data_IF_448131272047
#
_entry.id   IF_448131272047
#
_cell.length_a   1.000
_cell.length_b   1.000
_cell.length_c   1.000
_cell.angle_alpha   90.00
_cell.angle_beta   90.00
_cell.angle_gamma   90.00
#
_symmetry.space_group_name_H-M   'P 1'
#
loop_
_entity.id
_entity.type
_entity.pdbx_description
1 polymer ?
#
# COMPACT_ATOMS: atom_id res chain seq x y z
N UNK A 1 18.16 -12.88 -28.15
CA UNK A 1 17.99 -13.64 -26.77
C UNK A 1 18.40 -12.63 -25.62
N UNK A 2 17.80 -11.98 -25.24
CA UNK A 2 18.30 -10.55 -24.77
C UNK A 2 17.60 -10.42 -23.23
N UNK A 3 18.43 -10.51 -22.49
CA UNK A 3 18.47 -10.46 -21.20
C UNK A 3 17.88 -9.30 -20.06
N UNK A 4 17.84 -8.26 -21.05
CA UNK A 4 17.13 -7.07 -20.99
C UNK A 4 15.86 -7.30 -20.50
N UNK A 5 15.22 -7.57 -21.01
CA UNK A 5 13.68 -8.19 -20.86
C UNK A 5 13.10 -8.20 -19.30
N UNK A 6 13.68 -8.86 -19.08
CA UNK A 6 13.46 -9.28 -17.37
C UNK A 6 13.73 -8.63 -16.19
N UNK A 7 14.69 -7.38 -16.20
CA UNK A 7 15.20 -6.52 -15.29
C UNK A 7 14.61 -5.41 -14.97
N UNK A 8 13.80 -5.17 -16.33
CA UNK A 8 12.67 -3.78 -16.84
C UNK A 8 11.46 -3.95 -16.19
N UNK A 9 10.86 -5.02 -16.41
CA UNK A 9 9.84 -5.86 -15.63
C UNK A 9 9.94 -5.90 -14.01
N UNK A 10 10.62 -6.22 -13.71
CA UNK A 10 11.40 -6.60 -11.78
C UNK A 10 11.19 -4.60 -11.52
N UNK A 11 12.33 -4.17 -12.20
CA UNK A 11 11.98 -2.83 -11.99
C UNK A 11 10.69 -1.99 -12.07
N UNK A 12 9.75 -1.86 -13.00
CA UNK A 12 8.35 -1.68 -13.12
C UNK A 12 7.81 -2.39 -11.82
N UNK A 13 7.66 -3.41 -11.39
CA UNK A 13 6.98 -4.36 -10.86
C UNK A 13 7.60 -3.56 -9.06
N UNK A 14 8.81 -3.34 -9.16
CA UNK A 14 9.50 -3.00 -7.90
C UNK A 14 8.82 -1.11 -7.90
N UNK A 15 9.09 -0.51 -8.59
CA UNK A 15 8.41 0.97 -8.78
C UNK A 15 6.89 0.99 -8.02
N UNK A 16 5.94 0.25 -8.71
CA UNK A 16 4.36 0.03 -8.20
C UNK A 16 4.39 -0.66 -7.02
N UNK A 17 5.14 -1.65 -6.61
CA UNK A 17 4.99 -2.10 -5.10
C UNK A 17 5.55 -0.96 -4.05
N UNK A 18 7.24 -0.35 -4.52
CA UNK A 18 7.31 0.75 -3.71
C UNK A 18 6.54 1.88 -3.50
N UNK A 19 5.82 2.77 -4.66
CA UNK A 19 5.10 3.40 -4.23
C UNK A 19 3.59 3.06 -3.05
N UNK A 20 3.15 1.56 -2.46
CA UNK A 20 2.29 1.51 -2.09
C UNK A 20 3.21 0.99 -0.51
N UNK A 21 4.25 1.13 -0.33
CA UNK A 21 4.45 0.52 0.89
C UNK A 21 4.89 1.36 1.79
N UNK A 22 4.70 3.01 0.60
CA UNK A 22 5.44 4.30 1.75
C UNK A 22 3.70 5.04 2.14
N UNK A 23 2.58 4.22 1.96
CA UNK A 23 1.07 4.05 2.35
C UNK A 23 1.01 3.42 2.91
N UNK A 24 1.52 2.05 3.31
CA UNK A 24 1.23 1.03 4.21
C UNK A 24 1.76 0.93 5.66
N UNK A 25 1.03 0.44 6.62
CA UNK A 25 0.58 0.17 7.65
C UNK A 25 1.98 -1.04 8.25
N UNK A 26 2.69 -1.02 9.11
CA UNK A 26 3.70 -2.21 9.19
C UNK A 26 3.23 -3.30 10.14
N UNK A 27 2.06 -2.85 10.82
CA UNK A 27 1.58 -3.77 11.62
C UNK A 27 0.30 -4.47 10.62
N UNK A 28 -0.65 -3.72 9.85
CA UNK A 28 -1.47 -5.04 9.36
C UNK A 28 -1.01 -4.83 7.50
N UNK A 29 0.03 -4.52 7.38
CA UNK A 29 0.61 -4.62 6.07
C UNK A 29 -0.52 -4.47 4.70
N UNK A 30 -1.43 -3.13 5.19
CA UNK A 30 -2.50 -2.48 3.94
C UNK A 30 -2.14 -1.14 4.63
N UNK A 31 -2.81 -0.89 3.30
CA UNK A 31 -2.56 0.76 2.73
C UNK A 31 -3.35 1.45 4.08
N UNK A 32 -2.48 2.47 4.78
CA UNK A 32 -3.32 3.25 5.93
C UNK A 32 -4.71 3.81 5.96
N UNK A 33 -5.50 3.45 6.75
CA UNK A 33 -6.66 3.61 7.83
C UNK A 33 -6.54 4.56 8.81
N UNK A 34 -6.87 5.83 8.49
CA UNK A 34 -6.88 7.16 9.35
C UNK A 34 -5.10 7.09 10.36
N UNK A 35 -4.14 7.48 9.40
CA UNK A 35 -2.93 7.16 9.62
C UNK A 35 -2.78 8.28 10.90
N UNK A 36 -1.37 7.45 11.70
CA UNK A 36 -1.05 8.20 12.89
C UNK A 36 0.30 8.20 12.63
N UNK A 37 0.79 9.32 13.01
CA UNK A 37 2.45 9.30 12.80
C UNK A 37 3.07 9.39 14.35
N UNK A 38 3.94 8.61 15.11
CA UNK A 38 4.71 9.35 16.58
C UNK A 38 5.47 10.12 15.82
N UNK A 39 6.51 10.70 17.14
CA UNK A 39 7.52 11.85 17.28
C UNK A 39 8.83 11.18 16.44
N UNK A 40 8.50 9.41 16.62
CA UNK A 40 9.61 9.16 15.61
C UNK A 40 9.92 9.03 13.98
N UNK A 41 8.33 9.71 13.66
CA UNK A 41 8.60 9.55 12.66
C UNK A 41 8.06 8.57 11.69
N UNK A 42 7.26 7.26 12.32
CA UNK A 42 6.99 6.11 12.15
C UNK A 42 4.98 6.46 12.27
N UNK A 43 4.63 6.38 11.18
CA UNK A 43 3.29 6.08 11.07
C UNK A 43 2.31 4.67 10.68
N UNK A 44 1.56 4.61 11.06
CA UNK A 44 0.23 3.19 11.44
C UNK A 44 -1.04 4.03 11.27
N UNK A 45 -2.05 2.71 11.35
CA UNK A 45 -3.54 3.18 11.37
C UNK A 45 -3.47 3.39 12.37
N UNK A 46 -4.67 4.07 12.97
CA UNK A 46 -5.22 4.39 14.41
C UNK A 46 -4.97 3.18 15.40
N UNK A 47 -6.03 2.31 14.90
CA UNK A 47 -6.50 1.00 15.55
C UNK A 47 -5.11 0.28 15.91
N UNK A 48 -4.56 0.05 15.10
CA UNK A 48 -3.05 -1.00 14.87
C UNK A 48 -2.53 -0.28 15.79
N UNK A 49 -1.74 1.36 16.00
CA UNK A 49 -0.61 2.03 16.98
C UNK A 49 -1.41 1.78 18.47
N UNK A 50 -3.14 2.18 18.52
CA UNK A 50 -3.37 1.92 19.60
C UNK A 50 -3.79 1.03 20.34
N UNK A 51 -3.68 -0.40 19.79
CA UNK A 51 -3.63 -1.79 20.13
C UNK A 51 -1.89 -1.74 20.81
N UNK A 52 -1.41 -1.72 19.60
CA UNK A 52 0.26 -1.74 19.80
C UNK A 52 0.35 -1.29 22.05
N UNK A 53 0.27 0.30 21.76
CA UNK A 53 0.62 1.17 22.46
C UNK A 53 -0.27 0.41 23.80
N UNK A 54 -1.03 0.00 23.93
CA UNK A 54 -2.25 -0.86 25.09
C UNK A 54 -0.84 -1.96 25.57
N UNK A 55 -0.31 -2.79 24.64
CA UNK A 55 0.60 -3.95 24.84
C UNK A 55 2.05 -3.05 25.49
N UNK A 56 2.81 -2.07 24.90
CA UNK A 56 3.72 -2.15 25.00
C UNK A 56 4.03 -0.13 24.65
N UNK A 57 4.37 0.62 25.32
CA UNK A 57 4.73 2.34 24.82
C UNK A 57 5.94 2.35 24.20
N UNK A 58 6.21 1.53 23.48
CA UNK A 58 7.40 1.66 22.44
C UNK A 58 6.78 1.56 20.93
N UNK A 59 7.46 2.21 20.27
CA UNK A 59 6.96 2.11 18.52
C UNK A 59 7.35 0.94 17.76
N UNK A 60 6.57 0.13 17.07
CA UNK A 60 6.71 -1.14 16.84
C UNK A 60 7.76 -1.11 15.76
N UNK A 61 8.00 -0.23 15.47
CA UNK A 61 9.14 -0.36 14.22
C UNK A 61 10.62 -0.10 14.52
N UNK A 62 11.21 1.16 15.32
CA UNK A 62 12.25 0.88 15.69
C UNK A 62 12.43 1.12 17.36
N UNK A 63 10.79 0.94 17.94
CA UNK A 63 11.29 0.52 19.74
C UNK A 63 11.39 1.93 20.30
N UNK A 64 11.44 3.45 19.69
CA UNK A 64 11.62 4.19 20.38
C UNK A 64 10.48 4.45 21.77
N UNK A 65 11.04 5.19 22.44
CA UNK A 65 9.64 4.94 23.80
C UNK A 65 8.09 5.99 23.11
N UNK A 66 7.18 5.87 23.47
CA UNK A 66 6.15 6.57 23.13
C UNK A 66 5.43 7.44 24.35
N UNK A 67 6.02 8.52 25.26
CA UNK A 67 5.46 9.75 26.02
C UNK A 67 4.08 9.14 26.02
N UNK A 68 3.51 8.78 26.98
CA UNK A 68 1.75 8.70 27.25
C UNK A 68 1.25 9.90 26.86
N UNK A 69 1.17 11.12 27.00
CA UNK A 69 0.84 12.73 26.63
C UNK A 69 0.89 13.07 25.44
N UNK A 70 1.75 12.23 24.69
CA UNK A 70 1.74 12.26 23.00
C UNK A 70 1.36 11.15 22.32
N UNK A 71 0.52 10.55 22.77
CA UNK A 71 0.40 8.99 21.91
C UNK A 71 -0.45 9.22 20.88
N UNK A 72 -0.76 10.25 20.52
CA UNK A 72 -1.76 10.78 19.08
C UNK A 72 -1.70 12.20 18.69
N UNK A 73 -0.24 11.91 17.70
CA UNK A 73 -0.06 13.23 17.00
C UNK A 73 -0.96 13.11 15.85
N UNK A 74 -2.13 14.01 15.36
CA UNK A 74 -2.76 14.24 13.96
C UNK A 74 -1.80 13.83 13.00
N UNK A 75 -1.84 12.88 12.07
CA UNK A 75 -1.19 12.46 11.22
C UNK A 75 -1.64 13.86 9.81
N UNK A 76 -0.72 14.37 9.10
CA UNK A 76 -0.68 15.43 8.48
C UNK A 76 -1.26 14.97 7.08
N UNK A 77 -2.62 15.95 6.83
CA UNK A 77 -3.82 16.01 5.98
C UNK A 77 -3.41 15.37 4.61
N UNK A 78 -2.22 15.41 4.61
CA UNK A 78 -1.11 14.86 2.95
C UNK A 78 -1.38 13.26 3.25
N UNK A 79 -0.80 12.94 4.22
CA UNK A 79 -0.66 11.26 4.07
C UNK A 79 -2.24 11.11 4.14
N UNK A 80 -3.15 11.56 4.96
CA UNK A 80 -4.48 10.93 4.74
C UNK A 80 -5.16 11.46 3.49
N UNK A 81 -4.75 12.25 2.92
CA UNK A 81 -5.21 12.30 1.41
C UNK A 81 -4.50 11.50 0.02
N UNK A 82 -3.34 11.12 0.39
CA UNK A 82 -3.03 10.53 -0.22
C UNK A 82 -3.15 8.81 -0.15
N UNK A 83 -3.74 8.51 1.31
CA UNK A 83 -3.88 7.01 1.87
C UNK A 83 -5.27 6.53 0.75
N UNK A 84 -6.38 7.72 0.90
CA UNK A 84 -7.50 7.82 0.28
C UNK A 84 -7.70 7.30 -0.99
N UNK A 85 -7.17 8.13 -1.69
CA UNK A 85 -6.49 8.14 -3.05
C UNK A 85 -6.15 6.94 -3.91
N UNK A 86 -4.84 6.08 -2.61
CA UNK A 86 -4.39 5.05 -3.55
C UNK A 86 -5.73 3.80 -2.97
N UNK A 87 -6.46 3.82 -1.81
CA UNK A 87 -8.09 3.40 -1.91
C UNK A 87 -8.50 2.84 -2.66
N UNK A 88 -9.45 4.78 -3.51
CA UNK A 88 -10.02 4.40 -4.44
C UNK A 88 -9.43 3.80 -5.79
N UNK A 89 -8.13 4.11 -6.23
CA UNK A 89 -7.91 3.49 -7.29
C UNK A 89 -7.75 1.67 -7.23
N UNK A 90 -7.55 1.31 -5.96
CA UNK A 90 -7.43 -0.24 -5.81
C UNK A 90 -8.86 -0.95 -6.26
N UNK A 91 -9.47 -0.05 -5.89
CA UNK A 91 -10.87 -0.23 -6.19
C UNK A 91 -11.90 -0.36 -7.64
N UNK A 92 -10.77 0.15 -8.78
CA UNK A 92 -11.29 0.67 -9.91
C UNK A 92 -10.57 -0.83 -10.88
N UNK A 93 -9.74 -1.51 -10.01
CA UNK A 93 -9.47 -2.68 -10.73
C UNK A 93 -10.53 -4.06 -10.71
N UNK A 94 -11.56 -4.23 -10.06
CA UNK A 94 -12.34 -5.05 -10.64
C UNK A 94 -13.27 -5.33 -11.40
N UNK A 95 -13.37 -4.14 -11.81
CA UNK A 95 -14.66 -3.89 -12.96
C UNK A 95 -14.35 -4.04 -14.33
N UNK A 96 -13.37 -4.45 -14.74
CA UNK A 96 -12.87 -4.54 -16.20
C UNK A 96 -12.19 -6.31 -16.46
N UNK A 97 -13.47 -7.08 -15.71
CA UNK A 97 -13.13 -8.79 -16.57
C UNK A 97 -13.91 -8.79 -17.34
N UNK A 98 -13.47 -8.36 -19.01
CA UNK A 98 -13.95 -8.59 -20.33
C UNK A 98 -14.18 -9.57 -20.24
N UNK A 99 -15.76 -9.39 -20.78
CA UNK A 99 -16.54 -10.86 -21.32
C UNK A 99 -16.24 -10.58 -22.91
N UNK A 100 -14.90 -10.73 -23.76
CA UNK A 100 -15.10 -10.93 -24.93
C UNK A 100 -14.65 -12.06 -25.78
N UNK A 101 -15.44 -12.50 -25.18
CA UNK A 101 -15.91 -14.68 -25.97
C UNK A 101 -15.26 -14.29 -27.55
N UNK A 102 -14.29 -14.79 -27.77
CA UNK A 102 -14.38 -15.68 -29.60
C UNK A 102 -14.00 -14.79 -30.99
N UNK A 103 -13.35 -13.47 -30.41
CA UNK A 103 -13.30 -12.83 -31.51
C UNK A 103 -11.64 -13.10 -32.11
N UNK A 104 -10.17 -13.80 -31.26
CA UNK A 104 -9.02 -13.64 -30.92
C UNK A 104 -8.78 -15.41 -31.78
N UNK A 105 -9.90 -16.48 -31.63
CA UNK A 105 -10.30 -17.49 -32.03
C UNK A 105 -9.85 -17.70 -33.66
N UNK A 106 -11.21 -16.22 -34.21
CA UNK A 106 -11.78 -16.03 -35.47
C UNK A 106 -10.69 -16.27 -36.05
N UNK A 107 -9.54 -15.34 -35.66
CA UNK A 107 -8.40 -14.98 -36.45
C UNK A 107 -7.22 -16.19 -36.90
N UNK A 108 -7.59 -17.18 -35.87
CA UNK A 108 -6.54 -18.55 -35.96
C UNK A 108 -7.08 -19.45 -37.08
N UNK A 109 -8.07 -19.42 -37.46
CA UNK A 109 -8.83 -20.60 -37.92
C UNK A 109 -8.99 -20.34 -39.35
N UNK A 110 -8.67 -18.92 -39.72
CA UNK A 110 -8.43 -18.29 -41.66
C UNK A 110 -6.77 -18.50 -41.75
N UNK A 111 -5.86 -18.64 -40.97
CA UNK A 111 -4.28 -18.80 -40.97
C UNK A 111 -3.73 -19.93 -41.15
N UNK A 112 -4.39 -21.19 -41.04
CA UNK A 112 -3.78 -22.62 -41.07
C UNK A 112 -4.46 -23.39 -42.34
#
# INVERSE_FOLDING_TARGET
MDSFGHLFSYDIQYLHFAKNSDLTCSICLTIFTDPVSLLCGHSFCKECITISLSKKDQCPQCRTTVPIEEKYLPTSHILKSLADKAKEAEKMKTEQGDETTGVSLIFFVEII
#
